data_IF_791514631858
#
_entry.id   IF_791514631858
#
_cell.length_a   1.000
_cell.length_b   1.000
_cell.length_c   1.000
_cell.angle_alpha   90.00
_cell.angle_beta   90.00
_cell.angle_gamma   90.00
#
_symmetry.space_group_name_H-M   'P 1'
#
loop_
_entity.id
_entity.type
_entity.pdbx_description
1 polymer ?
#
# COMPACT_ATOMS: atom_id res chain seq x y z
N UNK A 1 -1.25 -6.10 20.06
CA UNK A 1 -0.06 -6.15 18.88
C UNK A 1 0.38 -4.33 18.88
N UNK A 2 1.54 -4.56 18.80
CA UNK A 2 2.31 -2.78 18.42
C UNK A 2 2.21 -2.35 16.80
N UNK A 3 1.79 -1.18 16.45
CA UNK A 3 1.42 -0.51 15.33
C UNK A 3 2.79 -0.35 14.91
N UNK A 4 4.02 -0.43 14.96
CA UNK A 4 5.39 -0.02 14.63
C UNK A 4 5.98 -0.37 13.39
N UNK A 5 5.33 -1.66 12.98
CA UNK A 5 5.04 -2.31 11.35
C UNK A 5 4.13 -0.86 10.30
N UNK A 6 3.19 -0.14 11.08
CA UNK A 6 2.96 0.54 10.19
C UNK A 6 3.27 1.60 9.55
N UNK A 7 2.91 2.00 8.64
CA UNK A 7 3.24 3.19 7.56
C UNK A 7 2.17 3.79 7.05
N UNK A 8 2.06 5.11 6.99
CA UNK A 8 1.21 6.12 6.41
C UNK A 8 1.82 6.56 5.56
N UNK A 9 1.38 6.24 4.18
CA UNK A 9 1.58 6.82 3.15
C UNK A 9 0.86 7.91 2.68
N UNK A 10 1.16 9.32 2.42
CA UNK A 10 -0.07 10.33 1.86
C UNK A 10 0.84 10.56 0.11
N UNK A 11 0.34 10.32 -0.84
CA UNK A 11 0.11 10.51 -2.16
C UNK A 11 0.29 12.02 -2.56
N UNK A 12 0.81 12.48 -2.77
CA UNK A 12 1.23 14.07 -3.56
C UNK A 12 -0.12 15.06 -3.45
N UNK A 13 -0.33 15.22 -2.24
CA UNK A 13 -1.18 16.08 -0.98
C UNK A 13 -0.79 17.23 -1.22
N UNK A 14 -2.02 17.74 -1.81
CA UNK A 14 -2.17 19.11 -2.08
C UNK A 14 -2.39 20.35 -1.37
N UNK A 15 -2.69 20.32 0.23
CA UNK A 15 -2.63 21.60 0.86
C UNK A 15 -1.93 20.90 2.21
N UNK A 16 -0.82 21.37 2.76
CA UNK A 16 -0.49 21.26 3.47
C UNK A 16 -1.13 21.05 5.25
N UNK A 17 -1.99 22.03 5.27
CA UNK A 17 -3.04 21.70 6.41
C UNK A 17 -3.46 20.27 6.41
N UNK A 18 -3.95 19.25 5.37
CA UNK A 18 -3.96 17.77 5.45
C UNK A 18 -2.91 16.71 6.25
N UNK A 19 -1.64 17.23 5.59
CA UNK A 19 -0.65 16.58 6.30
C UNK A 19 -0.30 16.75 7.71
N UNK A 20 -0.67 18.41 8.04
CA UNK A 20 -0.45 18.53 9.58
C UNK A 20 -1.73 17.31 10.64
N UNK A 21 -2.90 17.45 9.86
CA UNK A 21 -4.54 16.89 10.19
C UNK A 21 -3.88 14.80 9.80
N UNK A 22 -3.42 15.21 9.58
CA UNK A 22 -2.93 12.92 9.63
C UNK A 22 -2.19 12.89 10.21
N UNK A 23 -0.79 13.76 10.69
CA UNK A 23 -0.24 13.36 11.75
C UNK A 23 -0.48 13.33 12.75
N UNK A 24 -1.52 14.70 13.08
CA UNK A 24 -2.37 14.89 14.18
C UNK A 24 -3.15 13.68 14.76
N UNK A 25 -4.23 12.94 13.66
CA UNK A 25 -4.88 11.86 13.86
C UNK A 25 -3.86 10.50 14.08
N UNK A 26 -2.74 10.46 13.54
CA UNK A 26 -1.40 9.31 13.68
C UNK A 26 -1.28 9.31 15.43
N UNK A 27 -1.04 10.89 15.51
CA UNK A 27 -0.67 10.71 17.20
C UNK A 27 -1.58 10.50 18.10
N UNK A 28 -2.49 10.87 17.90
CA UNK A 28 -3.69 10.46 18.78
C UNK A 28 -4.00 8.22 18.74
N UNK A 29 -3.95 8.08 17.57
CA UNK A 29 -3.87 6.64 18.00
C UNK A 29 -2.60 5.73 17.77
N UNK A 30 -1.35 6.34 17.94
CA UNK A 30 -0.03 5.49 18.57
C UNK A 30 0.95 5.50 17.49
N UNK A 31 0.45 5.83 16.03
CA UNK A 31 1.37 5.66 14.70
C UNK A 31 2.43 6.43 14.88
N UNK A 32 3.79 6.21 14.13
CA UNK A 32 4.69 6.96 14.20
C UNK A 32 5.66 7.41 12.80
N UNK A 33 5.23 6.50 11.78
CA UNK A 33 5.81 6.41 10.47
C UNK A 33 4.58 7.06 9.60
N UNK A 34 5.36 8.58 9.18
CA UNK A 34 4.25 9.13 8.33
C UNK A 34 5.33 9.26 6.97
N UNK A 35 5.25 8.80 5.79
CA UNK A 35 5.56 8.78 4.46
C UNK A 35 4.93 9.80 3.65
N UNK A 36 5.56 10.95 2.85
CA UNK A 36 5.04 11.65 1.65
C UNK A 36 5.75 11.40 0.44
N UNK A 37 4.81 11.19 -0.61
CA UNK A 37 5.11 10.44 -1.54
C UNK A 37 5.12 12.48 -2.58
N UNK A 38 6.08 12.86 -2.87
CA UNK A 38 5.59 14.20 -3.90
C UNK A 38 4.64 15.02 -3.29
N UNK A 39 4.85 15.21 -1.97
CA UNK A 39 3.79 16.54 -1.10
C UNK A 39 4.14 17.80 -2.02
N UNK A 40 3.04 18.48 -2.64
CA UNK A 40 3.27 19.65 -3.26
C UNK A 40 3.81 21.13 -2.78
N UNK A 41 3.89 21.15 -0.85
CA UNK A 41 4.30 22.26 -0.45
C UNK A 41 4.36 21.20 1.41
N UNK A 42 5.67 20.64 1.28
CA UNK A 42 6.49 20.47 2.89
C UNK A 42 7.97 20.43 2.53
N UNK A 43 8.39 21.10 4.24
CA UNK A 43 7.24 21.46 5.20
C UNK A 43 6.96 22.38 5.22
N UNK A 44 5.89 22.82 5.97
CA UNK A 44 4.82 24.44 6.07
C UNK A 44 4.51 24.51 7.32
N UNK A 45 4.22 25.82 7.86
CA UNK A 45 4.03 26.12 9.29
C UNK A 45 2.46 25.97 9.18
N UNK A 46 1.55 26.07 8.16
CA UNK A 46 0.54 25.24 8.23
C UNK A 46 0.00 23.91 8.70
N UNK A 47 1.07 22.82 8.27
CA UNK A 47 1.08 22.00 8.45
C UNK A 47 1.34 21.34 9.97
N UNK A 48 2.68 22.42 10.31
CA UNK A 48 3.04 22.29 11.65
C UNK A 48 1.36 22.82 12.61
N UNK A 49 0.82 23.91 12.46
CA UNK A 49 -0.22 24.61 13.00
C UNK A 49 -0.79 23.25 13.08
N UNK A 50 -1.27 23.11 12.28
CA UNK A 50 -2.13 21.68 12.16
C UNK A 50 -2.36 20.38 12.82
N UNK A 51 -1.08 20.11 12.94
CA UNK A 51 -0.30 19.37 13.59
C UNK A 51 -0.86 19.20 15.27
N UNK A 52 -0.92 20.10 15.91
CA UNK A 52 -1.86 20.95 16.96
C UNK A 52 -0.84 19.47 17.84
N UNK A 53 0.61 19.82 18.12
CA UNK A 53 1.32 18.95 19.32
C UNK A 53 2.21 17.68 18.29
N UNK A 54 1.54 17.46 17.05
CA UNK A 54 2.22 16.30 16.57
C UNK A 54 3.20 16.40 15.77
N UNK A 55 4.16 17.69 16.20
CA UNK A 55 5.34 18.27 14.89
C UNK A 55 6.56 17.00 14.88
N UNK A 56 6.55 16.11 16.25
CA UNK A 56 7.32 15.00 15.84
C UNK A 56 7.27 14.16 14.75
N UNK A 57 5.82 13.94 14.09
CA UNK A 57 5.47 13.46 13.24
C UNK A 57 5.97 13.92 11.90
N UNK A 58 6.00 15.58 12.02
CA UNK A 58 6.03 16.04 10.71
C UNK A 58 7.96 15.99 10.41
N UNK A 59 8.21 16.04 11.69
CA UNK A 59 10.08 16.21 11.43
C UNK A 59 10.61 15.25 11.03
N UNK A 60 9.68 14.05 11.86
CA UNK A 60 10.69 12.41 10.95
C UNK A 60 9.77 12.00 9.71
N UNK A 61 8.93 12.71 9.26
CA UNK A 61 8.43 11.86 8.10
C UNK A 61 9.48 11.90 6.68
N UNK A 62 8.97 10.94 6.20
CA UNK A 62 10.47 10.53 5.25
C UNK A 62 9.56 10.94 3.91
N UNK A 63 10.10 11.87 3.06
CA UNK A 63 9.56 12.37 1.92
C UNK A 63 10.54 11.29 0.76
N UNK A 64 9.37 10.92 0.03
CA UNK A 64 10.28 9.98 -1.05
C UNK A 64 9.63 10.23 -2.29
N UNK A 65 10.61 10.28 -3.87
CA UNK A 65 10.25 10.96 -4.85
C UNK A 65 9.12 10.25 -5.71
N UNK A 66 8.98 8.33 -5.57
CA UNK A 66 8.00 7.67 -6.02
C UNK A 66 7.63 7.20 -4.56
N UNK A 67 6.26 6.21 -5.30
CA UNK A 67 5.44 5.35 -4.39
C UNK A 67 5.91 4.61 -4.27
N UNK A 68 6.69 3.70 -5.26
CA UNK A 68 7.70 2.44 -5.00
C UNK A 68 8.92 2.55 -3.89
N UNK A 69 9.58 3.93 -3.62
CA UNK A 69 10.35 3.98 -2.50
C UNK A 69 9.51 4.09 -1.00
N UNK A 70 8.36 4.31 -1.10
CA UNK A 70 7.63 4.68 0.00
C UNK A 70 6.97 3.32 0.65
N UNK A 71 7.20 2.32 -0.17
CA UNK A 71 6.36 0.66 -0.17
C UNK A 71 7.32 -0.38 -0.44
N UNK A 72 8.36 -0.03 -0.92
CA UNK A 72 9.08 -1.32 -1.28
C UNK A 72 9.51 -2.24 -0.46
N UNK A 73 9.80 -1.86 0.64
CA UNK A 73 10.03 -2.91 1.86
C UNK A 73 8.81 -3.55 2.56
N UNK A 74 7.72 -2.75 1.96
CA UNK A 74 6.31 -3.42 3.00
C UNK A 74 5.74 -4.84 1.85
N UNK A 75 5.58 -5.54 2.97
CA UNK A 75 4.88 -6.86 2.23
C UNK A 75 3.56 -6.62 2.24
N UNK A 76 2.83 -5.87 2.84
CA UNK A 76 1.21 -5.38 2.52
C UNK A 76 1.54 -4.38 2.44
N UNK A 77 0.67 -3.76 0.87
CA UNK A 77 -0.09 -2.62 0.49
C UNK A 77 -1.36 -2.26 0.45
N UNK A 78 -2.02 -1.55 1.03
CA UNK A 78 -3.66 -1.58 1.44
C UNK A 78 -3.12 0.11 0.29
N UNK A 79 -4.15 0.37 -0.91
CA UNK A 79 -4.95 1.70 -0.74
C UNK A 79 -5.87 2.20 -0.73
N UNK A 80 -6.45 3.12 -0.64
CA UNK A 80 -7.57 3.70 -0.57
C UNK A 80 -8.00 4.50 -0.96
N UNK A 81 -9.49 4.22 -1.35
CA UNK A 81 -10.35 4.77 -2.21
C UNK A 81 -11.53 4.89 -2.22
N UNK A 82 -12.44 6.14 -2.38
CA UNK A 82 -13.81 6.16 -2.52
C UNK A 82 -14.52 5.83 -3.49
N UNK A 83 -14.52 5.36 -5.11
CA UNK A 83 -14.57 4.62 -5.90
C UNK A 83 -14.41 3.29 -6.03
N UNK A 84 -15.92 3.14 -6.28
CA UNK A 84 -15.88 1.26 -6.82
C UNK A 84 -15.52 1.25 -8.39
N UNK A 85 -13.82 0.72 -7.95
CA UNK A 85 -12.91 0.78 -8.64
C UNK A 85 -13.35 -0.12 -10.27
N UNK A 86 -13.27 -0.95 -11.31
CA UNK A 86 -13.43 -1.70 -12.03
C UNK A 86 -12.88 -3.04 -12.11
N UNK A 87 -13.50 -3.88 -12.42
CA UNK A 87 -13.68 -5.26 -12.56
C UNK A 87 -11.79 -5.88 -11.78
N UNK A 88 -11.67 -6.47 -10.45
CA UNK A 88 -10.34 -6.93 -10.36
C UNK A 88 -9.39 -6.60 -9.21
N UNK A 89 -9.63 -5.17 -8.76
CA UNK A 89 -9.12 -5.04 -7.36
C UNK A 89 -9.94 -5.99 -6.50
N UNK A 90 -9.34 -6.64 -5.13
CA UNK A 90 -9.76 -7.26 -4.07
C UNK A 90 -10.61 -5.49 -3.01
N UNK A 91 -11.11 -5.05 -3.37
CA UNK A 91 -12.25 -3.89 -2.28
C UNK A 91 -12.59 -4.92 -1.07
N UNK A 92 -12.13 -4.18 -0.06
CA UNK A 92 -12.35 -4.34 1.00
C UNK A 92 -13.13 -3.80 1.91
N UNK A 93 -14.48 -4.14 2.77
CA UNK A 93 -14.48 -3.19 4.28
C UNK A 93 -13.08 -2.87 5.09
N UNK A 94 -13.51 -1.83 5.67
CA UNK A 94 -12.31 -1.83 6.73
C UNK A 94 -12.26 -2.32 7.62
N UNK A 95 -13.23 -3.72 8.44
CA UNK A 95 -12.89 -5.00 9.13
C UNK A 95 -12.30 -5.71 8.26
N UNK A 96 -12.70 -6.37 6.83
CA UNK A 96 -11.81 -7.31 6.05
C UNK A 96 -10.62 -7.01 5.94
N UNK A 97 -10.19 -5.58 6.02
CA UNK A 97 -8.69 -5.33 5.92
C UNK A 97 -7.67 -5.24 7.17
N UNK A 98 -8.79 -4.91 7.80
CA UNK A 98 -8.45 -5.12 9.79
C UNK A 98 -8.03 -6.69 9.69
N UNK A 99 -8.61 -7.67 9.64
CA UNK A 99 -8.38 -9.29 9.33
C UNK A 99 -7.21 -9.82 8.67
N UNK A 100 -7.01 -8.77 7.34
CA UNK A 100 -5.04 -8.95 6.84
C UNK A 100 -4.59 -8.73 7.44
N UNK A 101 -4.18 -7.51 8.39
CA UNK A 101 -3.31 -6.86 9.15
C UNK A 101 -3.22 -7.61 10.22
N UNK A 102 -4.19 -8.19 10.79
CA UNK A 102 -3.53 -8.63 12.22
C UNK A 102 -3.06 -10.15 11.92
N UNK A 103 -3.20 -10.40 10.34
CA UNK A 103 -2.15 -12.16 10.21
C UNK A 103 -1.11 -11.79 9.81
N UNK A 104 -0.58 -10.32 10.09
CA UNK A 104 0.77 -9.77 9.34
C UNK A 104 1.41 -8.67 9.87
N UNK A 105 1.18 -8.16 10.96
CA UNK A 105 1.32 -7.02 11.87
C UNK A 105 2.46 -7.38 12.70
N UNK A 106 2.61 -8.60 12.80
CA UNK A 106 3.77 -9.11 12.92
C UNK A 106 5.34 -9.80 12.55
N UNK A 107 4.98 -10.05 11.39
CA UNK A 107 5.99 -10.26 10.22
C UNK A 107 6.44 -9.58 9.09
N UNK A 108 5.22 -8.33 8.67
CA UNK A 108 5.52 -7.63 7.40
C UNK A 108 5.65 -6.55 7.95
N UNK A 109 6.18 -5.23 7.68
CA UNK A 109 6.00 -3.87 6.82
C UNK A 109 4.45 -3.99 6.10
N UNK A 110 3.97 -2.95 6.93
CA UNK A 110 2.31 -2.56 6.00
C UNK A 110 2.18 -1.43 6.06
N UNK A 111 1.81 -0.79 4.45
CA UNK A 111 1.61 0.47 4.52
C UNK A 111 0.28 0.70 3.97
N UNK A 112 -0.34 1.99 4.23
CA UNK A 112 -1.80 2.08 4.55
C UNK A 112 -1.48 3.66 3.09
N UNK A 113 -2.19 3.60 1.93
CA UNK A 113 -1.80 4.26 0.94
C UNK A 113 -2.74 5.14 1.22
N UNK A 114 -2.73 6.62 0.95
CA UNK A 114 -3.54 7.98 0.63
C UNK A 114 -3.26 8.71 0.04
N UNK A 115 -4.19 8.65 -1.36
CA UNK A 115 -3.89 9.63 -2.75
C UNK A 115 -5.00 11.00 -2.10
N UNK A 116 -4.68 11.94 -3.25
CA UNK A 116 -4.45 13.30 -3.61
C UNK A 116 -6.28 14.09 -2.90
N UNK A 117 -6.36 14.92 -2.82
CA UNK A 117 -7.80 15.29 -1.76
C UNK A 117 -9.20 15.28 -3.22
N UNK A 118 -8.52 15.49 -4.26
CA UNK A 118 -9.69 16.06 -5.57
C UNK A 118 -9.89 14.12 -6.48
N UNK A 119 -8.80 13.81 -6.47
CA UNK A 119 -8.62 12.78 -7.71
C UNK A 119 -8.63 11.22 -7.09
N UNK A 120 -7.89 11.29 -5.55
CA UNK A 120 -7.37 9.86 -5.20
C UNK A 120 -6.45 9.67 -5.74
N UNK A 121 -5.69 8.35 -5.63
CA UNK A 121 -4.80 7.48 -6.05
C UNK A 121 -5.45 7.28 -7.25
N UNK A 122 -4.12 7.60 -8.48
CA UNK A 122 -4.08 7.00 -9.67
C UNK A 122 -4.23 5.20 -10.14
N UNK A 123 -4.93 4.74 -11.21
CA UNK A 123 -5.01 3.49 -11.68
C UNK A 123 -3.23 2.66 -11.10
N UNK A 124 -2.24 3.68 -11.59
CA UNK A 124 -0.94 3.46 -11.26
C UNK A 124 -0.19 2.69 -9.93
N UNK A 125 -0.70 3.79 -9.26
CA UNK A 125 -0.61 3.71 -7.64
C UNK A 125 -1.16 2.77 -7.12
N UNK A 126 -2.68 2.58 -7.50
CA UNK A 126 -3.71 1.38 -7.21
C UNK A 126 -3.02 -0.02 -7.59
N UNK A 127 -2.59 -0.47 -8.70
CA UNK A 127 -1.64 -1.50 -9.25
C UNK A 127 -0.66 -1.53 -8.40
N UNK A 128 0.27 -0.74 -7.42
CA UNK A 128 0.90 -1.28 -6.71
C UNK A 128 0.45 -1.74 -5.14
N UNK A 129 -1.02 -1.46 -4.66
CA UNK A 129 -1.70 -2.02 -3.37
C UNK A 129 -2.05 -3.73 -3.69
N UNK A 130 -1.75 -4.55 -3.03
CA UNK A 130 -3.17 -5.78 -3.01
C UNK A 130 -4.06 -5.48 -2.61
N UNK A 131 -4.76 -4.66 -1.35
CA UNK A 131 -6.47 -4.73 -1.50
C UNK A 131 -5.79 -3.20 -1.30
N UNK A 132 -7.40 -2.80 -2.04
CA UNK A 132 -8.37 -1.77 -1.44
C UNK A 132 -9.54 -1.63 -0.63
N UNK A 133 -8.84 -0.78 0.31
CA UNK A 133 -10.14 -0.22 1.60
C UNK A 133 -11.00 1.08 0.95
N UNK A 134 -12.19 0.67 1.36
CA UNK A 134 -12.98 1.87 0.74
C UNK A 134 -13.61 1.95 2.19
N UNK A 135 -13.97 3.09 2.73
CA UNK A 135 -15.20 3.76 3.85
C UNK A 135 -15.89 3.81 4.08
N UNK A 136 -16.97 3.32 4.30
CA UNK A 136 -18.44 3.02 3.60
C UNK A 136 -18.84 4.78 4.29
N UNK A 137 -19.28 5.28 2.72
CA UNK A 137 -20.13 6.74 2.97
C UNK A 137 -21.51 6.49 2.14
N UNK A 138 -21.85 7.96 2.39
CA UNK A 138 -22.73 8.35 1.57
C UNK A 138 -22.54 8.20 0.16
N UNK A 139 -23.31 7.59 -1.00
CA UNK A 139 -22.72 7.39 -2.22
C UNK A 139 -23.04 8.82 -2.76
N UNK A 140 -23.78 9.40 -2.63
CA UNK A 140 -24.40 10.77 -3.12
C UNK A 140 -23.25 11.85 -2.73
N UNK A 141 -22.03 11.91 -1.77
CA UNK A 141 -20.98 12.45 -0.99
C UNK A 141 -20.18 11.14 -0.26
N UNK A 142 -19.16 10.93 -1.67
CA UNK A 142 -18.19 9.80 -1.05
C UNK A 142 -16.98 10.75 -0.81
N UNK A 143 -16.71 11.93 -1.05
CA UNK A 143 -15.33 12.45 -0.87
C UNK A 143 -14.72 12.66 0.54
N UNK A 144 -14.11 11.89 1.26
CA UNK A 144 -13.99 12.33 2.45
C UNK A 144 -12.47 12.96 2.62
N UNK A 145 -12.65 14.07 3.66
CA UNK A 145 -11.21 14.82 3.60
C UNK A 145 -10.43 13.70 3.83
N UNK A 146 -9.08 14.02 3.42
CA UNK A 146 -7.78 13.22 3.77
C UNK A 146 -7.07 13.31 4.89
N UNK A 147 -7.66 13.51 5.88
CA UNK A 147 -6.96 13.59 6.98
C UNK A 147 -8.14 12.90 8.49
N UNK A 148 -9.41 13.01 7.69
CA UNK A 148 -10.46 12.32 8.41
C UNK A 148 -10.41 10.49 7.36
N UNK A 149 -9.95 10.58 6.75
CA UNK A 149 -10.22 9.57 5.86
C UNK A 149 -8.83 8.38 6.96
N UNK A 150 -7.89 9.65 6.93
CA UNK A 150 -6.66 9.29 8.02
C UNK A 150 -6.77 8.20 8.94
N UNK A 151 -7.78 9.37 9.60
CA UNK A 151 -8.46 9.46 11.21
C UNK A 151 -9.26 7.80 11.18
N UNK A 152 -9.79 7.85 10.06
CA UNK A 152 -11.13 6.60 10.65
C UNK A 152 -10.16 4.85 10.23
N UNK A 153 -8.86 5.07 8.91
CA UNK A 153 -8.20 3.99 8.89
C UNK A 153 -7.78 3.60 10.41
N UNK A 154 -6.75 4.87 11.47
CA UNK A 154 -6.19 4.76 11.97
C UNK A 154 -6.63 4.30 13.58
N UNK A 155 -7.96 4.59 13.65
CA UNK A 155 -8.71 4.23 14.52
C UNK A 155 -9.10 2.97 14.23
N UNK A 156 -9.31 2.49 13.08
CA UNK A 156 -9.97 0.95 12.82
C UNK A 156 -8.66 -0.23 13.37
N UNK A 157 -7.39 0.59 12.91
CA UNK A 157 -6.31 -0.08 13.10
C UNK A 157 -5.86 -0.45 14.87
N UNK A 158 -6.01 0.59 15.70
CA UNK A 158 -5.99 1.02 16.90
C UNK A 158 -6.65 0.36 17.70
N UNK A 159 -8.14 -0.02 17.37
CA UNK A 159 -9.44 -0.75 17.38
C UNK A 159 -9.17 -2.36 17.71
N UNK A 160 -8.73 -2.63 16.51
CA UNK A 160 -8.09 -3.89 16.00
C UNK A 160 -6.98 -4.63 16.31
N UNK A 161 -6.06 -3.99 16.34
CA UNK A 161 -4.26 -4.33 17.11
C UNK A 161 -4.33 -4.22 18.76
N UNK A 162 -5.36 -3.30 19.24
CA UNK A 162 -5.03 -3.18 21.02
C UNK A 162 -5.40 -4.74 21.37
N UNK A 163 -4.62 -5.17 22.08
CA UNK A 163 -4.88 -6.68 22.94
C UNK A 163 -6.16 -6.31 23.63
N UNK A 164 -6.97 -6.77 23.21
CA UNK A 164 -8.54 -7.23 23.64
C UNK A 164 -7.96 -8.47 24.25
N UNK A 165 -8.58 -9.10 25.89
CA UNK A 165 -8.05 -9.79 26.30
C UNK A 165 -8.65 -11.45 26.27
N UNK A 166 -8.45 -11.03 24.99
CA UNK A 166 -9.63 -12.51 24.37
C UNK A 166 -8.17 -13.59 23.02
N UNK A 167 -7.77 -14.58 23.36
CA UNK A 167 -7.90 -15.50 22.58
C UNK A 167 -6.04 -15.03 21.31
N UNK A 168 -5.38 -15.25 21.90
CA UNK A 168 -4.06 -15.01 21.25
C UNK A 168 -3.72 -17.07 20.19
N UNK A 169 -4.45 -17.25 19.77
CA UNK A 169 -4.10 -18.94 18.78
C UNK A 169 -3.82 -18.00 17.23
N UNK A 170 -2.65 -17.92 17.01
CA UNK A 170 -2.51 -18.57 15.27
C UNK A 170 -1.01 -17.82 15.67
N UNK A 171 -0.17 -18.74 15.84
CA UNK A 171 1.55 -18.81 15.63
C UNK A 171 1.56 -20.06 14.67
N UNK A 172 0.54 -19.48 13.70
CA UNK A 172 0.47 -20.45 12.51
C UNK A 172 2.27 -19.73 11.59
N UNK A 173 2.55 -20.80 10.82
CA UNK A 173 3.97 -20.90 9.94
C UNK A 173 3.64 -20.08 8.93
N UNK A 174 3.38 -18.22 9.21
CA UNK A 174 3.39 -17.51 7.97
C UNK A 174 4.33 -17.09 7.48
N UNK A 175 4.94 -18.19 6.52
CA UNK A 175 5.75 -17.44 5.37
C UNK A 175 5.76 -15.50 5.11
N UNK A 176 6.80 -15.51 5.25
CA UNK A 176 6.97 -13.81 4.65
C UNK A 176 6.58 -13.41 3.50
N UNK A 177 5.31 -12.66 3.54
CA UNK A 177 5.22 -11.78 2.15
C UNK A 177 6.39 -11.38 1.94
N UNK A 178 6.42 -11.56 0.20
CA UNK A 178 7.61 -10.60 -0.72
C UNK A 178 6.99 -9.18 -0.66
N UNK A 179 8.15 -8.30 -0.18
CA UNK A 179 8.36 -7.06 -0.60
C UNK A 179 7.58 -6.59 -1.82
N UNK A 180 6.77 -5.24 -1.73
CA UNK A 180 6.66 -4.95 -2.58
C UNK A 180 7.97 -4.32 -4.43
N UNK A 181 8.94 -4.19 -3.85
CA UNK A 181 9.93 -4.10 -4.65
C UNK A 181 10.74 -5.83 -5.03
N UNK A 182 10.56 -6.78 -4.35
CA UNK A 182 10.36 -8.02 -5.13
C UNK A 182 9.81 -8.40 -5.80
N UNK A 183 7.98 -8.25 -5.26
CA UNK A 183 7.06 -8.64 -6.43
C UNK A 183 7.35 -7.30 -7.86
N UNK A 184 7.37 -6.31 -7.87
CA UNK A 184 7.57 -5.34 -8.62
C UNK A 184 8.92 -5.63 -9.89
N UNK A 185 9.87 -6.59 -8.89
CA UNK A 185 11.25 -6.77 -10.00
C UNK A 185 10.68 -8.64 -10.39
N UNK A 186 9.71 -9.24 -10.03
CA UNK A 186 8.99 -10.44 -10.62
C UNK A 186 8.46 -9.85 -11.68
N UNK A 187 7.51 -8.93 -11.67
CA UNK A 187 6.83 -8.18 -13.00
C UNK A 187 7.00 -7.65 -14.08
N UNK A 188 8.71 -7.22 -13.41
CA UNK A 188 9.52 -6.14 -14.54
C UNK A 188 10.02 -7.66 -15.74
N UNK A 189 10.75 -8.22 -14.86
CA UNK A 189 11.64 -9.75 -15.45
C UNK A 189 10.10 -10.55 -15.97
N UNK A 190 9.20 -10.89 -15.73
CA UNK A 190 7.58 -11.46 -16.54
C UNK A 190 7.53 -10.67 -17.62
N UNK A 191 7.70 -9.29 -17.63
CA UNK A 191 7.07 -8.06 -18.93
C UNK A 191 8.52 -8.61 -19.86
N UNK A 192 9.36 -8.66 -19.82
CA UNK A 192 10.69 -8.68 -20.19
C UNK A 192 10.81 -9.98 -20.90
N UNK A 193 10.57 -10.82 -20.85
CA UNK A 193 10.29 -12.07 -21.18
C UNK A 193 9.12 -12.53 -21.80
N UNK A 194 7.84 -12.27 -21.78
CA UNK A 194 6.90 -12.06 -22.34
C UNK A 194 7.19 -11.34 -23.68
N UNK A 195 7.80 -10.21 -23.92
CA UNK A 195 7.84 -9.03 -25.21
C UNK A 195 9.60 -10.18 -25.58
N UNK A 196 10.26 -10.49 -25.24
CA UNK A 196 11.17 -11.33 -25.94
C UNK A 196 10.73 -12.71 -26.63
N UNK A 197 9.77 -13.65 -25.96
CA UNK A 197 9.10 -14.44 -26.59
C UNK A 197 8.21 -14.36 -27.63
N UNK A 198 7.80 -13.17 -27.86
CA UNK A 198 6.89 -12.42 -29.02
C UNK A 198 5.79 -12.69 -28.56
N UNK A 199 5.21 -13.13 -26.77
CA UNK A 199 3.34 -13.11 -26.45
C UNK A 199 3.12 -11.93 -26.30
N UNK A 200 4.07 -10.82 -26.20
CA UNK A 200 3.76 -9.34 -26.11
C UNK A 200 4.63 -8.72 -27.17
N UNK A 201 3.64 -8.35 -28.32
CA UNK A 201 4.49 -8.07 -30.19
C UNK A 201 4.96 -6.56 -29.63
N UNK A 202 3.72 -5.58 -28.69
CA UNK A 202 4.66 -4.46 -28.48
C UNK A 202 3.72 -4.31 -26.77
N UNK A 203 4.48 -3.09 -26.30
CA UNK A 203 4.06 -2.71 -24.79
C UNK A 203 2.45 -2.45 -24.74
N UNK A 204 1.63 -3.45 -24.66
CA UNK A 204 0.08 -3.86 -24.76
C UNK A 204 0.15 -3.42 -22.87
N UNK A 205 0.05 -2.42 -22.70
CA UNK A 205 -0.26 -1.62 -21.22
C UNK A 205 -1.42 -2.89 -20.97
N UNK A 206 -2.56 -2.89 -21.42
CA UNK A 206 -4.20 -3.92 -21.35
C UNK A 206 -3.94 -5.10 -21.11
N UNK A 207 -3.02 -5.74 -22.02
CA UNK A 207 -2.22 -7.10 -21.90
C UNK A 207 -1.59 -7.36 -20.46
N UNK A 208 -0.88 -7.06 -20.41
CA UNK A 208 0.35 -7.31 -19.10
C UNK A 208 -0.76 -6.39 -18.12
N UNK A 209 -1.14 -5.66 -17.98
CA UNK A 209 -2.11 -5.31 -16.83
C UNK A 209 -3.00 -6.74 -15.98
N UNK A 210 -3.35 -7.58 -17.36
CA UNK A 210 -4.50 -8.77 -17.17
C UNK A 210 -3.14 -9.91 -16.50
N UNK A 211 -2.37 -9.70 -17.35
CA UNK A 211 -1.45 -10.73 -16.59
C UNK A 211 -1.02 -10.72 -14.92
N UNK A 212 -0.53 -9.60 -14.98
CA UNK A 212 0.05 -8.96 -13.50
C UNK A 212 -1.22 -9.31 -12.74
N UNK A 213 -2.13 -8.83 -12.98
CA UNK A 213 -3.73 -9.40 -12.21
C UNK A 213 -3.83 -10.92 -12.01
N UNK A 214 -3.29 -11.98 -12.48
CA UNK A 214 -3.48 -13.17 -12.14
C UNK A 214 -2.53 -13.43 -10.85
N UNK A 215 -1.29 -12.46 -10.73
CA UNK A 215 -0.39 -12.89 -9.69
C UNK A 215 -0.77 -11.95 -8.55
N UNK A 216 -1.56 -10.87 -8.84
CA UNK A 216 -2.06 -9.74 -7.45
C UNK A 216 -3.59 -10.15 -7.04
N UNK A 217 -4.23 -11.36 -6.78
CA UNK A 217 -5.28 -11.44 -6.13
C UNK A 217 -5.04 -11.87 -5.18
N UNK A 218 -3.92 -12.47 -4.37
CA UNK A 218 -3.46 -12.77 -3.36
C UNK A 218 -1.97 -12.31 -2.87
N UNK A 219 -1.30 -11.69 -2.17
CA UNK A 219 -0.05 -11.23 -1.74
C UNK A 219 0.83 -12.71 -2.11
N UNK A 220 1.64 -12.23 -2.87
CA UNK A 220 2.83 -12.85 -3.02
C UNK A 220 3.80 -13.61 -1.59
N UNK A 221 4.24 -14.59 -1.45
CA UNK A 221 5.23 -15.46 -0.67
C UNK A 221 6.53 -14.78 -1.28
N UNK A 222 7.53 -14.85 -0.55
CA UNK A 222 9.13 -14.78 -0.99
C UNK A 222 9.55 -15.94 -1.38
N UNK A 223 9.01 -17.29 -1.06
CA UNK A 223 9.42 -18.26 -2.00
C UNK A 223 8.94 -18.57 -3.26
N UNK A 224 7.52 -18.03 -3.04
CA UNK A 224 6.54 -18.26 -4.28
C UNK A 224 7.16 -17.24 -5.54
N UNK A 225 7.44 -15.92 -4.76
CA UNK A 225 8.41 -14.78 -6.30
C UNK A 225 9.76 -15.19 -6.82
N UNK A 226 10.55 -16.12 -5.56
CA UNK A 226 11.74 -16.80 -6.21
C UNK A 226 11.39 -17.91 -6.89
N UNK A 227 10.44 -19.16 -7.01
CA UNK A 227 10.20 -19.85 -7.69
C UNK A 227 10.06 -19.53 -9.15
N UNK A 228 9.05 -18.56 -9.46
CA UNK A 228 8.24 -17.71 -10.33
C UNK A 228 9.42 -16.87 -11.19
N UNK A 229 10.02 -16.51 -10.34
CA UNK A 229 11.40 -16.03 -11.26
C UNK A 229 12.91 -16.67 -11.73
N UNK A 230 12.73 -17.88 -11.54
CA UNK A 230 13.56 -19.05 -11.30
C UNK A 230 13.23 -19.44 -12.49
N UNK A 231 11.76 -19.89 -12.67
CA UNK A 231 10.85 -20.30 -14.02
C UNK A 231 11.34 -19.47 -15.48
N UNK A 232 11.08 -18.17 -14.68
CA UNK A 232 11.61 -17.05 -15.85
C UNK A 232 12.67 -17.11 -16.29
N UNK A 233 13.85 -17.28 -15.37
CA UNK A 233 15.46 -17.83 -15.90
C UNK A 233 15.92 -18.90 -16.51
N UNK A 234 14.64 -19.82 -16.34
CA UNK A 234 15.33 -21.08 -17.36
C UNK A 234 14.82 -20.57 -18.64
N UNK A 235 13.76 -20.25 -18.93
CA UNK A 235 12.96 -19.82 -20.03
C UNK A 235 14.41 -19.12 -20.89
N UNK A 236 14.47 -18.01 -19.97
CA UNK A 236 15.27 -17.01 -20.60
C UNK A 236 16.46 -17.65 -21.15
N UNK A 237 17.26 -18.45 -20.46
CA UNK A 237 18.52 -19.52 -20.32
C UNK A 237 18.59 -20.42 -21.29
N UNK A 238 17.44 -20.99 -21.80
CA UNK A 238 16.73 -21.88 -22.87
C UNK A 238 17.43 -21.07 -24.63
N UNK A 239 16.49 -20.00 -24.45
CA UNK A 239 16.48 -19.03 -25.78
C UNK A 239 17.88 -18.48 -25.59
N UNK A 240 18.97 -18.48 -25.00
CA UNK A 240 20.59 -17.98 -25.65
C UNK A 240 21.06 -19.04 -25.54
N UNK A 241 20.82 -20.34 -25.86
CA UNK A 241 21.20 -21.71 -26.77
C UNK A 241 21.06 -21.90 -27.96
N UNK A 242 20.07 -21.60 -28.14
CA UNK A 242 19.10 -21.15 -29.57
C UNK A 242 19.57 -19.69 -30.30
#
# INVERSE_FOLDING_TARGET
MTLEGIRIVLVNTTHPGNIGGAARAMANMGLNHLYLVGPQRFPSTEATVRAAGASHLLERAIVCESLDDAVGDCGLVVGTTARQRSVGSVELSPDAVMAKVRERILTDQIAFVFGREASGLTNSELERCQYHVRIPVEESFSSINLAAAVMIIVYELKKNCEPHTHETELASNHEQLATSSEVQGFYNHMEDILIETGFLKTPSQKLLRKVKRIFSRTPLREDEVNILRGILTSIHSFRRKD
#
